data_IF_334032616451
#
_entry.id   IF_334032616451
#
_cell.length_a   1.000
_cell.length_b   1.000
_cell.length_c   1.000
_cell.angle_alpha   90.00
_cell.angle_beta   90.00
_cell.angle_gamma   90.00
#
_symmetry.space_group_name_H-M   'P 1'
#
loop_
_entity.id
_entity.type
_entity.pdbx_description
1 polymer ?
#
# COMPACT_ATOMS: atom_id res chain seq x y z
N UNK A 1 -12.18 8.20 37.31
CA UNK A 1 -12.31 7.60 35.53
C UNK A 1 -12.66 6.01 35.69
N UNK A 2 -13.40 5.52 35.14
CA UNK A 2 -13.49 4.45 34.47
C UNK A 2 -12.57 3.31 33.91
N UNK A 3 -11.58 2.59 33.81
CA UNK A 3 -10.63 1.94 33.32
C UNK A 3 -11.63 0.85 32.47
N UNK A 4 -11.41 0.83 31.42
CA UNK A 4 -11.78 -0.25 30.65
C UNK A 4 -10.36 -0.85 29.62
N UNK A 5 -10.73 -1.64 29.76
CA UNK A 5 -9.32 -2.65 29.18
C UNK A 5 -10.49 -2.54 27.60
N UNK A 6 -9.72 -2.14 26.46
CA UNK A 6 -10.43 -2.25 24.97
C UNK A 6 -9.82 -3.23 24.63
N UNK A 7 -10.51 -4.33 23.45
CA UNK A 7 -10.61 -4.68 22.57
C UNK A 7 -8.91 -5.64 22.27
N UNK A 8 -8.97 -6.36 22.64
CA UNK A 8 -7.25 -7.03 22.61
C UNK A 8 -6.37 -7.35 21.79
N UNK A 9 -7.22 -6.86 20.51
CA UNK A 9 -5.91 -7.72 19.00
C UNK A 9 -5.22 -6.92 18.71
N UNK A 10 -4.42 -6.15 18.88
CA UNK A 10 -3.86 -4.94 17.84
C UNK A 10 -2.68 -3.70 18.22
N UNK A 11 -3.08 -3.94 20.13
CA UNK A 11 -1.36 -3.14 20.36
C UNK A 11 -0.54 -3.28 20.39
N UNK A 12 0.47 -2.43 19.91
CA UNK A 12 1.56 -2.98 19.81
C UNK A 12 2.92 -2.34 19.98
N UNK A 13 2.52 -1.24 21.07
CA UNK A 13 3.63 -0.12 21.64
C UNK A 13 4.38 -0.04 21.33
N UNK A 14 6.00 0.74 20.95
CA UNK A 14 7.37 0.52 21.15
C UNK A 14 8.10 -0.74 20.80
N UNK A 15 7.40 -1.27 19.51
CA UNK A 15 7.86 -2.02 18.86
C UNK A 15 7.63 -3.24 19.71
N UNK A 16 6.75 -3.61 20.16
CA UNK A 16 5.79 -4.80 21.06
C UNK A 16 6.51 -4.59 22.83
N UNK A 17 7.77 -4.25 22.88
CA UNK A 17 8.10 -3.79 24.11
C UNK A 17 7.40 -2.89 25.18
N UNK A 18 6.36 -2.48 24.91
CA UNK A 18 5.28 -1.42 25.93
C UNK A 18 4.36 -2.35 26.27
N UNK A 19 3.93 -1.85 27.03
CA UNK A 19 2.33 -2.06 27.92
C UNK A 19 1.80 -1.78 26.97
N UNK A 20 0.29 -3.18 26.94
CA UNK A 20 -1.37 -2.81 26.16
C UNK A 20 -1.48 -0.83 27.01
N UNK A 21 -2.37 -1.09 25.98
CA UNK A 21 -3.32 0.50 26.13
C UNK A 21 -4.04 0.54 27.25
N UNK A 22 -4.07 1.13 28.52
CA UNK A 22 -5.51 1.51 29.23
C UNK A 22 -5.70 2.91 28.22
N UNK A 23 -7.66 2.55 28.41
CA UNK A 23 -8.64 3.41 27.90
C UNK A 23 -9.26 3.88 29.22
N UNK A 24 -9.38 5.17 29.28
CA UNK A 24 -10.81 5.41 30.07
C UNK A 24 -11.46 6.49 29.62
N UNK A 25 -12.87 6.93 30.44
CA UNK A 25 -13.61 7.81 30.24
C UNK A 25 -13.40 8.97 30.83
N UNK A 26 -13.85 9.92 30.40
CA UNK A 26 -13.43 11.16 31.12
C UNK A 26 -14.46 12.25 30.94
N UNK A 27 -15.37 12.24 31.53
CA UNK A 27 -16.82 13.44 31.07
C UNK A 27 -15.87 15.02 31.31
N UNK A 28 -15.39 15.50 30.27
CA UNK A 28 -15.03 16.83 30.16
C UNK A 28 -15.99 17.87 29.60
N UNK A 29 -15.90 19.33 29.93
CA UNK A 29 -16.62 20.44 29.93
C UNK A 29 -16.43 21.17 29.04
N UNK A 30 -17.22 21.63 28.30
CA UNK A 30 -16.82 23.03 27.66
C UNK A 30 -15.73 24.00 28.27
N UNK A 31 -14.32 24.89 27.46
CA UNK A 31 -14.20 25.86 28.37
C UNK A 31 -13.87 25.76 29.93
N UNK A 32 -13.47 24.65 29.99
CA UNK A 32 -13.14 24.23 31.46
C UNK A 32 -11.57 23.96 31.34
N UNK A 33 -10.75 24.12 32.49
CA UNK A 33 -9.36 23.87 32.28
C UNK A 33 -9.21 22.46 33.15
N UNK A 34 -8.44 21.28 33.13
CA UNK A 34 -8.70 20.27 33.64
C UNK A 34 -6.66 20.23 33.86
N UNK A 35 -6.42 19.72 35.00
CA UNK A 35 -5.04 19.16 35.30
C UNK A 35 -4.61 18.22 34.81
N UNK A 36 -3.87 18.09 34.17
CA UNK A 36 -3.41 15.83 33.81
C UNK A 36 -1.59 16.18 34.85
N UNK A 37 -1.82 15.33 35.09
CA UNK A 37 -0.43 14.82 35.71
C UNK A 37 0.06 13.39 35.70
N UNK A 38 1.25 13.24 35.21
CA UNK A 38 2.12 11.93 34.71
C UNK A 38 2.79 11.91 35.57
N UNK A 39 3.13 10.53 36.31
CA UNK A 39 4.36 9.72 37.31
C UNK A 39 4.63 8.65 36.39
N UNK A 40 5.94 9.39 35.56
CA UNK A 40 6.47 7.98 35.31
C UNK A 40 8.02 7.76 35.59
N UNK A 41 8.02 6.38 35.60
CA UNK A 41 9.08 5.76 36.13
C UNK A 41 9.95 4.85 35.55
N UNK A 42 11.02 4.74 34.96
CA UNK A 42 11.62 3.92 34.18
C UNK A 42 13.05 3.15 34.80
N UNK A 43 12.77 2.98 35.85
CA UNK A 43 13.91 2.34 36.94
C UNK A 43 13.80 0.72 36.81
N UNK A 44 12.45 0.30 36.55
CA UNK A 44 12.42 -1.19 36.61
C UNK A 44 12.26 -1.47 35.11
N UNK A 45 12.81 -2.83 34.57
CA UNK A 45 12.39 -3.33 32.90
C UNK A 45 11.40 -4.10 33.59
N UNK A 46 10.18 -4.10 32.48
CA UNK A 46 9.06 -4.43 32.25
C UNK A 46 9.55 -6.01 32.38
N UNK A 47 8.88 -6.67 33.34
CA UNK A 47 8.73 -8.33 33.26
C UNK A 47 8.70 -8.48 31.90
N UNK A 48 9.35 -9.72 31.05
CA UNK A 48 9.51 -10.46 29.96
C UNK A 48 9.78 -9.51 28.47
N UNK A 49 10.27 -8.48 28.56
CA UNK A 49 11.48 -7.88 27.84
C UNK A 49 11.89 -8.49 26.68
N UNK A 50 11.64 -8.34 25.52
CA UNK A 50 13.27 -9.15 24.52
C UNK A 50 14.01 -8.42 24.77
N UNK A 51 14.32 -6.98 24.75
CA UNK A 51 15.17 -6.31 24.45
C UNK A 51 15.38 -5.15 25.61
N UNK A 52 16.39 -5.28 26.56
CA UNK A 52 16.50 -4.41 27.49
C UNK A 52 16.64 -2.95 26.55
N UNK A 53 15.69 -1.74 26.86
CA UNK A 53 15.90 -0.86 26.47
C UNK A 53 15.95 0.21 27.93
N UNK A 54 17.04 0.96 27.34
CA UNK A 54 17.37 1.54 29.18
C UNK A 54 16.59 3.13 29.35
N UNK A 55 15.79 3.21 27.85
CA UNK A 55 15.26 4.46 28.23
C UNK A 55 13.61 4.10 28.05
N UNK A 56 13.10 5.19 29.03
CA UNK A 56 11.79 4.57 29.13
C UNK A 56 10.86 5.69 28.07
N UNK A 57 9.89 5.54 27.76
CA UNK A 57 8.75 6.31 26.80
C UNK A 57 7.48 6.16 27.17
N UNK A 58 6.71 7.05 27.26
CA UNK A 58 4.57 6.62 27.58
C UNK A 58 4.63 7.75 26.37
N UNK A 59 3.15 7.03 25.73
CA UNK A 59 2.45 8.15 24.76
C UNK A 59 1.09 8.06 25.60
N UNK A 60 0.63 9.59 25.73
CA UNK A 60 -0.49 9.86 26.04
C UNK A 60 -1.24 10.79 24.91
N UNK A 61 -2.35 9.61 24.60
CA UNK A 61 -3.59 10.28 23.59
C UNK A 61 -4.93 10.44 24.11
N UNK A 62 -5.64 11.44 23.41
CA UNK A 62 -7.58 12.00 24.06
C UNK A 62 -7.96 12.35 23.04
N UNK A 63 -8.82 11.25 22.41
CA UNK A 63 -10.00 12.26 21.53
C UNK A 63 -11.36 12.09 21.91
N UNK A 64 -12.25 13.21 21.48
CA UNK A 64 -13.73 12.98 21.43
C UNK A 64 -14.30 11.17 21.44
N UNK A 65 -15.13 10.73 22.18
CA UNK A 65 -15.58 9.66 22.00
C UNK A 65 -16.75 9.77 20.84
N UNK A 66 -16.99 9.35 19.87
CA UNK A 66 -17.66 9.15 19.27
C UNK A 66 -18.48 7.87 18.90
N UNK A 67 -19.69 7.77 18.47
CA UNK A 67 -20.39 6.35 17.96
C UNK A 67 -19.87 6.83 16.69
N UNK A 68 -19.66 5.25 16.56
CA UNK A 68 -19.17 5.03 14.96
C UNK A 68 -20.40 4.97 14.06
N UNK A 69 -21.41 4.23 14.49
CA UNK A 69 -22.92 4.22 13.59
C UNK A 69 -23.00 5.72 12.93
N UNK A 70 -23.18 6.83 14.36
CA UNK A 70 -23.38 8.32 13.86
C UNK A 70 -22.33 8.69 12.84
N UNK A 71 -21.04 8.25 12.77
CA UNK A 71 -19.96 8.59 12.28
C UNK A 71 -19.78 8.31 10.81
N UNK A 72 -20.65 7.27 10.56
CA UNK A 72 -20.99 6.47 9.10
C UNK A 72 -21.95 7.07 8.49
N UNK A 73 -23.24 7.19 8.94
CA UNK A 73 -23.81 8.20 8.39
C UNK A 73 -23.74 9.81 8.08
N UNK A 74 -23.24 10.34 9.00
CA UNK A 74 -22.93 11.44 8.61
C UNK A 74 -21.75 11.44 7.36
N UNK A 75 -21.31 10.79 7.44
CA UNK A 75 -20.38 10.28 6.28
C UNK A 75 -21.11 10.49 4.62
N UNK A 76 -22.64 9.52 4.96
CA UNK A 76 -22.95 8.98 3.84
C UNK A 76 -23.88 10.03 3.58
N UNK A 77 -24.60 11.23 4.54
CA UNK A 77 -25.24 12.51 4.00
C UNK A 77 -24.21 13.28 3.45
N UNK A 78 -22.69 13.45 3.95
CA UNK A 78 -22.10 14.74 3.35
C UNK A 78 -21.90 13.80 2.17
N UNK A 79 -21.43 12.30 1.92
CA UNK A 79 -21.16 12.19 0.18
C UNK A 79 -22.61 12.48 -0.80
N UNK A 80 -23.45 11.88 0.01
CA UNK A 80 -24.88 12.30 -0.83
C UNK A 80 -24.92 14.21 -1.37
N UNK A 81 -24.76 14.40 -0.29
CA UNK A 81 -24.95 16.44 -1.01
C UNK A 81 -23.82 16.81 -1.98
N UNK A 82 -22.68 16.11 -1.50
CA UNK A 82 -21.79 16.48 -2.68
C UNK A 82 -21.51 16.17 -3.89
N UNK A 83 -21.17 17.20 -4.75
CA UNK A 83 -21.03 16.47 -6.42
C UNK A 83 -19.83 15.46 -6.28
N UNK A 84 -18.91 15.60 -5.48
CA UNK A 84 -17.77 14.38 -5.76
C UNK A 84 -17.28 13.76 -4.68
N UNK A 85 -17.05 12.90 -3.53
CA UNK A 85 -16.90 12.47 -2.73
C UNK A 85 -15.38 12.34 -2.23
N UNK A 86 -14.59 12.47 -1.71
CA UNK A 86 -13.46 12.26 -1.34
C UNK A 86 -13.07 11.36 0.10
N UNK A 87 -12.63 10.37 0.04
CA UNK A 87 -12.40 9.50 0.85
C UNK A 87 -11.32 9.14 0.92
N UNK A 88 -10.59 9.27 2.19
CA UNK A 88 -9.11 8.56 2.69
C UNK A 88 -9.26 7.61 3.32
N UNK A 89 -8.93 6.63 3.35
CA UNK A 89 -8.75 4.94 4.06
C UNK A 89 -7.39 4.65 3.74
N UNK A 90 -7.04 3.80 5.28
CA UNK A 90 -5.63 2.98 4.90
C UNK A 90 -5.22 2.15 6.07
N UNK A 91 -4.06 2.38 6.32
CA UNK A 91 -2.79 1.86 7.11
C UNK A 91 -2.18 2.99 8.02
N UNK A 92 -1.62 2.55 9.21
CA UNK A 92 -0.91 4.21 9.54
C UNK A 92 0.71 3.59 10.01
N UNK A 93 1.00 4.26 10.67
CA UNK A 93 2.59 3.65 11.82
C UNK A 93 2.39 2.73 13.04
N UNK A 94 1.04 2.74 13.25
CA UNK A 94 0.12 1.62 14.00
C UNK A 94 0.14 0.58 13.77
N UNK A 95 -0.21 0.17 12.27
CA UNK A 95 -0.63 -1.02 11.74
C UNK A 95 0.80 -1.56 10.63
N UNK A 96 1.90 -0.63 10.32
CA UNK A 96 2.59 -1.28 9.71
C UNK A 96 4.08 -0.41 10.01
N UNK A 97 4.64 -0.61 10.75
CA UNK A 97 6.18 -0.51 11.63
C UNK A 97 7.09 -1.45 11.91
N UNK A 98 8.11 -1.07 12.42
CA UNK A 98 9.17 -1.77 12.23
C UNK A 98 8.72 -2.65 13.87
N UNK A 99 9.55 -4.13 14.40
CA UNK A 99 9.01 -4.40 15.54
C UNK A 99 7.63 -5.67 15.36
N UNK A 100 7.17 -5.70 14.61
CA UNK A 100 5.94 -6.58 14.08
C UNK A 100 5.40 -6.87 12.96
N UNK A 101 5.15 -7.82 12.52
CA UNK A 101 4.46 -7.69 11.38
C UNK A 101 3.00 -7.68 11.43
N UNK A 102 1.73 -7.32 10.12
CA UNK A 102 0.93 -7.43 10.50
C UNK A 102 0.09 -9.06 10.35
N UNK A 103 -1.36 -8.81 11.11
CA UNK A 103 -1.61 -10.51 11.23
C UNK A 103 -2.58 -10.75 9.92
N UNK A 104 -2.77 -9.50 9.54
CA UNK A 104 -3.83 -9.52 8.23
C UNK A 104 -3.78 -8.72 7.29
N UNK A 105 -4.17 -8.83 6.19
CA UNK A 105 -4.66 -7.73 5.11
C UNK A 105 -5.47 -7.00 5.36
N UNK A 106 -6.29 -7.00 6.13
CA UNK A 106 -7.72 -6.01 6.18
C UNK A 106 -7.55 -4.34 6.21
N UNK A 107 -8.30 -3.88 5.94
CA UNK A 107 -8.15 -2.52 6.45
C UNK A 107 -8.87 -2.39 8.08
N UNK A 108 -8.42 -1.57 8.54
CA UNK A 108 -9.07 -1.49 10.01
C UNK A 108 -10.20 -0.81 10.38
N UNK A 109 -10.43 -1.26 11.56
CA UNK A 109 -12.23 -0.71 11.82
C UNK A 109 -12.79 -0.99 10.80
N UNK A 110 -13.86 0.29 11.22
CA UNK A 110 -15.15 0.50 10.41
C UNK A 110 -14.49 0.71 8.61
N UNK A 111 -13.41 0.64 8.55
CA UNK A 111 -13.09 1.67 6.91
C UNK A 111 -13.69 0.51 5.83
N UNK A 112 -13.26 -0.51 5.70
CA UNK A 112 -14.39 -1.23 4.62
C UNK A 112 -15.94 -0.44 4.71
N UNK A 113 -16.16 -0.59 5.26
CA UNK A 113 -17.96 -0.58 5.78
C UNK A 113 -17.82 1.27 5.32
N UNK A 114 -17.04 1.94 5.95
CA UNK A 114 -17.22 3.74 5.54
C UNK A 114 -17.00 3.66 3.59
N UNK A 115 -15.94 3.12 3.44
CA UNK A 115 -15.93 3.21 2.03
C UNK A 115 -17.40 2.66 1.00
N UNK A 116 -17.84 1.60 1.31
CA UNK A 116 -19.05 0.96 0.74
C UNK A 116 -20.14 1.71 0.86
N UNK A 117 -20.47 2.51 2.43
CA UNK A 117 -21.34 3.23 2.50
C UNK A 117 -21.55 4.53 1.48
N UNK A 118 -20.12 5.24 1.56
CA UNK A 118 -20.01 6.52 0.69
C UNK A 118 -20.16 6.68 -0.60
N UNK A 119 -19.43 4.92 -1.55
CA UNK A 119 -19.96 4.37 -2.48
C UNK A 119 -21.21 4.48 -3.23
N UNK A 120 -22.05 3.95 -1.92
CA UNK A 120 -23.56 4.06 -2.24
C UNK A 120 -24.01 4.84 -2.52
N UNK A 121 -24.00 5.91 -1.38
CA UNK A 121 -24.29 7.59 -1.53
C UNK A 121 -24.03 8.32 -2.28
N UNK A 122 -23.18 7.69 -2.98
CA UNK A 122 -22.41 8.93 -3.79
C UNK A 122 -21.72 7.48 -5.19
N UNK A 123 -21.46 7.67 -6.24
CA UNK A 123 -20.79 6.81 -7.33
C UNK A 123 -19.49 7.72 -7.80
N UNK A 124 -19.81 9.11 -7.36
CA UNK A 124 -18.58 9.36 -8.34
C UNK A 124 -17.88 10.28 -6.85
N UNK A 125 -17.48 8.70 -6.24
CA UNK A 125 -16.27 8.76 -5.14
C UNK A 125 -15.05 8.62 -5.72
N UNK A 126 -14.27 9.56 -4.76
CA UNK A 126 -12.97 9.06 -5.49
C UNK A 126 -12.20 8.65 -4.16
N UNK A 127 -11.57 7.48 -4.29
CA UNK A 127 -10.83 6.57 -2.89
C UNK A 127 -9.52 6.98 -2.88
N UNK A 128 -8.99 7.83 -1.45
CA UNK A 128 -7.20 7.26 -1.18
C UNK A 128 -6.94 6.25 -0.63
N UNK A 129 -6.08 5.45 -1.18
CA UNK A 129 -5.58 4.17 -0.65
C UNK A 129 -4.26 4.67 0.58
N UNK A 130 -4.26 4.73 1.62
CA UNK A 130 -2.35 5.16 2.56
C UNK A 130 -2.34 4.07 3.49
N UNK A 131 -1.30 3.03 1.93
CA UNK A 131 -0.83 1.89 2.96
C UNK A 131 0.90 1.56 2.20
N UNK A 132 1.83 1.20 3.15
CA UNK A 132 3.27 0.73 2.62
C UNK A 132 2.84 -0.36 1.45
N UNK A 133 2.47 -1.16 2.30
CA UNK A 133 1.97 -3.00 1.43
C UNK A 133 0.06 -3.38 1.13
N UNK A 134 0.49 -4.08 0.22
CA UNK A 134 -0.96 -4.31 0.00
C UNK A 134 -2.38 -4.39 1.05
N UNK A 135 -3.70 -4.25 0.83
CA UNK A 135 -4.35 -4.40 1.62
C UNK A 135 -5.76 -5.07 0.57
N UNK A 136 -6.78 -6.01 1.75
CA UNK A 136 -7.87 -6.23 0.82
C UNK A 136 -9.02 -5.04 0.65
N UNK A 137 -9.60 -5.29 -0.66
CA UNK A 137 -10.21 -3.99 -0.98
C UNK A 137 -11.53 -4.72 -1.54
N UNK A 138 -12.70 -5.59 -0.87
CA UNK A 138 -13.57 -6.52 -0.82
C UNK A 138 -14.86 -5.48 -1.97
N UNK A 139 -14.64 -4.20 -1.79
CA UNK A 139 -15.37 -3.03 -2.85
C UNK A 139 -14.83 -2.45 -3.93
N UNK A 140 -13.39 -2.93 -4.58
CA UNK A 140 -12.79 -2.07 -4.94
C UNK A 140 -13.56 -1.89 -6.64
N UNK A 141 -14.53 -3.77 -6.52
CA UNK A 141 -15.22 -3.89 -8.11
C UNK A 141 -16.59 -2.40 -8.29
N UNK A 142 -16.68 -1.64 -6.92
CA UNK A 142 -17.20 -0.31 -7.26
C UNK A 142 -17.15 0.67 -6.84
N UNK A 143 -15.75 0.57 -6.96
CA UNK A 143 -14.74 2.18 -7.13
C UNK A 143 -14.42 2.15 -8.56
N UNK A 144 -14.79 3.57 -8.51
CA UNK A 144 -14.74 4.17 -9.98
C UNK A 144 -13.12 4.74 -9.83
N UNK A 145 -12.53 5.47 -8.97
CA UNK A 145 -11.59 5.90 -8.83
C UNK A 145 -10.82 5.55 -7.60
N UNK A 146 -9.66 4.96 -7.67
CA UNK A 146 -8.81 4.52 -6.47
C UNK A 146 -6.83 5.02 -6.69
N UNK A 147 -6.81 5.77 -5.60
CA UNK A 147 -5.44 6.20 -5.69
C UNK A 147 -4.22 5.40 -4.51
N UNK A 148 -3.61 4.73 -5.16
CA UNK A 148 -2.66 4.45 -3.84
C UNK A 148 -1.32 5.31 -3.55
N UNK A 149 -1.61 6.13 -2.84
CA UNK A 149 -0.89 6.81 -2.02
C UNK A 149 0.31 6.41 -1.12
N UNK A 150 0.66 5.13 -0.79
CA UNK A 150 1.56 4.91 0.29
C UNK A 150 1.49 6.09 1.31
N UNK A 151 3.15 6.34 2.05
CA UNK A 151 3.24 6.79 2.96
C UNK A 151 4.35 8.20 2.41
N UNK A 152 3.72 9.25 1.66
CA UNK A 152 3.84 10.19 0.81
C UNK A 152 5.12 11.34 1.49
N UNK A 153 5.06 11.55 2.67
CA UNK A 153 6.05 12.39 3.58
C UNK A 153 5.19 13.96 3.32
N UNK A 154 5.92 14.43 3.57
CA UNK A 154 5.38 16.05 4.44
C UNK A 154 4.32 16.93 2.86
N UNK A 155 4.94 16.38 2.01
CA UNK A 155 4.06 17.14 1.07
C UNK A 155 2.81 16.10 0.69
N UNK A 156 2.48 14.99 0.93
CA UNK A 156 1.51 13.69 0.98
C UNK A 156 0.29 14.64 0.32
N UNK A 157 -0.32 15.30 0.73
CA UNK A 157 -1.45 15.90 0.65
C UNK A 157 -1.88 16.79 -0.62
N UNK A 158 -0.68 17.67 -0.63
CA UNK A 158 -0.39 18.72 -1.81
C UNK A 158 -0.02 17.98 -2.78
N UNK A 159 1.04 16.65 -2.84
CA UNK A 159 0.68 16.10 -4.44
C UNK A 159 -0.45 15.35 -4.56
N UNK A 160 -1.08 14.49 -3.48
CA UNK A 160 -2.42 14.09 -4.01
C UNK A 160 -3.25 14.95 -4.61
N UNK A 161 -3.72 15.95 -4.19
CA UNK A 161 -4.28 17.29 -4.87
C UNK A 161 -3.65 17.54 -6.30
N UNK A 162 -3.23 18.06 -6.76
CA UNK A 162 -1.89 17.86 -7.70
C UNK A 162 -2.53 16.73 -8.60
N UNK A 163 -2.45 15.24 -8.53
CA UNK A 163 -3.01 14.26 -8.94
C UNK A 163 -4.49 14.79 -9.33
N UNK A 164 -5.24 14.19 -8.07
CA UNK A 164 -6.87 14.95 -8.03
C UNK A 164 -7.13 16.03 -8.88
N UNK A 165 -6.67 16.59 -9.16
CA UNK A 165 -6.77 18.16 -9.37
C UNK A 165 -6.06 18.14 -10.88
N UNK A 166 -5.38 17.28 -11.29
CA UNK A 166 -4.83 17.36 -12.65
C UNK A 166 -3.93 17.94 -13.35
N UNK A 167 -3.35 18.74 -11.81
CA UNK A 167 -2.03 19.66 -11.73
C UNK A 167 -0.98 18.80 -12.31
N UNK A 168 -1.07 17.47 -12.04
CA UNK A 168 0.03 16.32 -12.09
C UNK A 168 -0.55 14.94 -12.43
N UNK A 169 -0.14 14.35 -13.95
CA UNK A 169 -0.62 13.21 -14.48
C UNK A 169 -0.17 12.12 -13.96
N UNK A 170 -0.82 10.89 -13.00
CA UNK A 170 -0.19 10.40 -12.59
C UNK A 170 0.50 9.92 -13.41
N UNK A 171 1.79 9.11 -12.77
CA UNK A 171 2.78 8.10 -13.40
C UNK A 171 3.12 7.29 -12.66
N UNK A 172 3.09 6.88 -11.39
CA UNK A 172 3.11 5.53 -10.64
C UNK A 172 3.13 4.40 -11.13
N UNK A 173 4.08 2.98 -10.99
CA UNK A 173 3.45 2.02 -11.30
C UNK A 173 3.98 0.87 -10.21
N UNK A 174 2.64 0.44 -9.81
CA UNK A 174 2.97 -0.79 -8.65
C UNK A 174 4.40 -1.38 -8.16
N UNK A 175 4.75 -1.37 -7.46
CA UNK A 175 6.27 -2.18 -6.95
C UNK A 175 6.15 -3.43 -6.46
N UNK A 176 4.64 -3.65 -6.01
CA UNK A 176 4.39 -5.21 -5.27
C UNK A 176 2.70 -5.68 -6.11
N UNK A 177 2.81 -6.73 -5.91
CA UNK A 177 1.11 -7.31 -6.53
C UNK A 177 0.16 -7.23 -5.45
N UNK A 178 -1.09 -6.96 -5.88
CA UNK A 178 -1.78 -6.66 -4.58
C UNK A 178 -2.96 -7.79 -5.41
N UNK A 179 -2.60 -9.06 -4.08
CA UNK A 179 -3.45 -10.39 -4.54
C UNK A 179 -5.20 -9.64 -3.80
N UNK A 180 -6.21 -10.53 -4.17
CA UNK A 180 -7.32 -10.78 -3.88
C UNK A 180 -7.67 -11.03 -2.54
N UNK A 181 -6.55 -11.59 -1.75
CA UNK A 181 -6.97 -12.27 -0.62
C UNK A 181 -5.58 -12.51 -0.05
N UNK A 182 -5.38 -12.49 1.45
CA UNK A 182 -4.10 -13.04 1.92
C UNK A 182 -3.25 -14.18 1.50
N UNK A 183 -4.35 -15.15 1.53
CA UNK A 183 -4.07 -16.61 1.53
C UNK A 183 -3.61 -16.81 0.09
N UNK A 184 -3.85 -16.15 -1.06
CA UNK A 184 -3.10 -16.22 -1.77
C UNK A 184 -1.38 -15.63 -2.53
N UNK A 185 -1.36 -15.31 -1.30
CA UNK A 185 0.29 -14.76 -1.38
C UNK A 185 1.23 -16.18 -1.22
N UNK A 186 2.17 -16.11 -2.05
CA UNK A 186 3.20 -17.21 -2.04
C UNK A 186 4.21 -17.92 -0.78
N UNK A 187 3.78 -16.50 0.18
CA UNK A 187 4.29 -16.77 1.73
C UNK A 187 3.43 -17.39 2.92
N UNK A 188 2.25 -17.74 2.22
CA UNK A 188 0.90 -17.93 3.46
C UNK A 188 1.19 -18.69 4.16
N UNK A 189 1.74 -19.98 3.66
CA UNK A 189 1.88 -21.52 4.80
C UNK A 189 3.29 -21.07 5.05
N UNK A 190 4.12 -20.49 4.64
CA UNK A 190 5.22 -20.07 5.67
C UNK A 190 5.61 -18.77 6.23
N UNK A 191 4.53 -18.10 6.20
CA UNK A 191 5.16 -16.86 7.09
C UNK A 191 4.82 -17.26 8.36
N UNK A 192 5.93 -16.22 9.38
CA UNK A 192 5.94 -16.37 11.04
C UNK A 192 7.41 -17.76 11.12
N UNK A 193 7.72 -17.87 12.54
CA UNK A 193 8.66 -18.00 13.08
C UNK A 193 8.02 -19.77 13.42
N UNK A 194 8.48 -20.95 12.53
CA UNK A 194 8.27 -22.12 12.98
C UNK A 194 9.57 -22.88 13.53
N UNK A 195 9.43 -22.94 15.11
CA UNK A 195 11.00 -23.22 16.26
C UNK A 195 11.74 -22.10 15.34
N UNK A 196 11.76 -21.40 15.54
CA UNK A 196 12.68 -20.07 15.08
C UNK A 196 13.23 -19.75 13.41
N UNK A 197 12.41 -20.71 12.30
CA UNK A 197 13.09 -20.71 11.44
C UNK A 197 11.62 -20.06 10.48
N UNK A 198 11.94 -19.63 9.11
CA UNK A 198 10.82 -19.30 8.61
C UNK A 198 11.96 -20.42 7.20
N UNK A 199 10.56 -20.56 6.64
CA UNK A 199 11.17 -21.17 5.83
C UNK A 199 11.00 -20.52 4.00
N UNK A 200 11.73 -20.62 3.32
CA UNK A 200 11.22 -19.49 1.61
C UNK A 200 10.89 -20.76 0.70
N UNK A 201 9.50 -21.54 1.05
CA UNK A 201 9.07 -22.47 0.47
C UNK A 201 8.72 -22.22 -1.17
N UNK A 202 8.27 -20.77 -1.25
CA UNK A 202 8.02 -20.46 -2.48
C UNK A 202 9.22 -20.09 -3.75
N UNK A 203 10.80 -20.19 -2.86
CA UNK A 203 11.81 -20.29 -3.76
C UNK A 203 11.81 -19.19 -4.50
N UNK A 204 12.05 -19.30 -5.97
CA UNK A 204 11.90 -18.15 -7.37
C UNK A 204 10.95 -17.78 -7.26
N UNK A 205 9.47 -18.23 -7.00
CA UNK A 205 8.52 -17.70 -7.00
C UNK A 205 7.70 -16.77 -6.13
N UNK A 206 8.41 -15.86 -6.07
CA UNK A 206 7.98 -14.30 -5.33
C UNK A 206 7.41 -13.37 -6.01
N UNK A 207 6.26 -12.30 -5.59
CA UNK A 207 5.12 -11.56 -6.07
C UNK A 207 4.72 -11.92 -7.67
N UNK A 208 4.91 -11.27 -8.42
CA UNK A 208 4.12 -11.72 -9.59
C UNK A 208 4.64 -13.17 -10.31
N UNK A 209 6.09 -13.42 -10.30
CA UNK A 209 6.47 -14.56 -10.39
C UNK A 209 5.17 -16.00 -10.13
N UNK A 210 5.03 -15.14 -8.79
CA UNK A 210 4.33 -16.41 -8.46
C UNK A 210 2.53 -16.58 -8.96
N UNK A 211 2.21 -15.97 -9.19
CA UNK A 211 0.88 -15.48 -9.68
C UNK A 211 0.60 -15.55 -11.35
N UNK A 212 1.74 -15.76 -11.86
CA UNK A 212 1.92 -15.62 -13.33
C UNK A 212 2.14 -17.47 -13.27
N UNK A 213 2.56 -18.07 -12.66
CA UNK A 213 3.05 -19.49 -12.63
C UNK A 213 2.18 -20.26 -11.93
N UNK A 214 1.31 -19.83 -11.01
CA UNK A 214 -0.01 -20.52 -11.13
C UNK A 214 -1.15 -20.21 -11.47
N UNK A 215 -1.03 -19.45 -12.43
CA UNK A 215 -2.09 -18.80 -13.38
C UNK A 215 -3.28 -18.21 -12.16
N UNK A 216 -3.13 -17.18 -11.91
CA UNK A 216 -3.85 -16.67 -10.47
C UNK A 216 -3.89 -14.96 -10.67
N UNK A 217 -5.34 -15.10 -10.45
CA UNK A 217 -5.80 -13.13 -10.73
C UNK A 217 -5.12 -12.69 -9.77
N UNK A 218 -5.44 -11.33 -9.65
CA UNK A 218 -5.01 -10.04 -8.91
C UNK A 218 -5.84 -9.06 -8.67
N UNK A 219 -5.92 -8.52 -7.85
CA UNK A 219 -6.62 -6.80 -8.09
C UNK A 219 -5.89 -5.99 -9.00
N UNK A 220 -4.75 -5.84 -8.88
CA UNK A 220 -3.35 -5.11 -9.68
C UNK A 220 -2.16 -5.81 -9.48
N UNK A 221 -2.16 -6.10 -10.77
CA UNK A 221 -0.51 -6.63 -11.17
C UNK A 221 0.42 -5.90 -10.94
N UNK A 222 1.97 -6.45 -10.15
CA UNK A 222 3.41 -6.03 -10.26
C UNK A 222 3.09 -5.01 -11.47
N UNK A 223 3.53 -3.54 -11.75
CA UNK A 223 3.87 -2.95 -12.48
C UNK A 223 2.69 -2.35 -13.38
N UNK A 224 1.36 -2.35 -12.79
CA UNK A 224 0.06 -2.03 -13.15
C UNK A 224 0.04 -0.44 -12.70
N UNK A 225 -0.75 0.61 -13.32
CA UNK A 225 -0.46 2.34 -12.76
C UNK A 225 -1.40 3.05 -13.83
N UNK A 226 -2.42 3.38 -13.36
CA UNK A 226 -3.54 4.30 -15.01
C UNK A 226 -2.72 5.66 -14.77
N UNK A 227 -3.35 6.49 -15.94
CA UNK A 227 -2.45 7.76 -15.89
C UNK A 227 -3.78 8.32 -17.06
N UNK A 228 -3.43 9.53 -16.90
CA UNK A 228 -4.58 10.36 -17.51
C UNK A 228 -4.49 10.60 -19.19
N UNK A 229 -3.18 10.64 -19.75
CA UNK A 229 -2.50 10.37 -21.22
C UNK A 229 -2.71 8.93 -21.30
N UNK A 230 -2.79 8.78 -22.47
CA UNK A 230 -2.68 7.43 -23.39
C UNK A 230 -1.14 7.82 -24.13
N UNK A 231 -0.70 5.82 -24.26
CA UNK A 231 0.34 6.08 -25.12
C UNK A 231 0.64 4.93 -25.82
N UNK A 232 1.04 4.45 -27.00
CA UNK A 232 1.05 3.30 -27.38
C UNK A 232 2.61 3.22 -27.75
N UNK A 233 3.42 1.91 -27.64
CA UNK A 233 4.78 1.64 -28.28
C UNK A 233 4.51 1.02 -29.28
N UNK A 234 4.95 1.35 -30.26
CA UNK A 234 5.45 0.59 -31.56
C UNK A 234 7.36 0.07 -31.80
N UNK A 235 7.37 -0.31 -32.85
CA UNK A 235 8.65 -0.39 -34.01
C UNK A 235 9.35 -0.98 -32.83
N UNK A 236 8.74 -2.33 -31.88
CA UNK A 236 9.83 -3.46 -31.50
C UNK A 236 10.65 -3.77 -31.92
N UNK A 237 11.97 -3.63 -31.93
CA UNK A 237 12.97 -4.30 -32.40
C UNK A 237 14.08 -4.56 -31.90
N UNK A 238 14.82 -5.94 -32.08
CA UNK A 238 15.92 -6.62 -30.94
C UNK A 238 16.86 -7.11 -32.46
N UNK A 239 18.27 -6.63 -31.65
CA UNK A 239 19.15 -6.58 -32.57
C UNK A 239 20.16 -7.27 -31.82
N UNK A 240 20.51 -8.81 -32.02
CA UNK A 240 21.70 -9.57 -31.17
C UNK A 240 22.74 -8.53 -31.80
N UNK A 241 23.30 -8.35 -30.44
CA UNK A 241 25.00 -8.05 -30.77
C UNK A 241 25.81 -9.22 -30.79
N UNK A 242 27.07 -9.72 -31.42
CA UNK A 242 28.16 -10.11 -31.74
C UNK A 242 29.11 -9.76 -30.73
N UNK A 243 29.40 -10.76 -29.51
CA UNK A 243 30.34 -10.54 -28.72
C UNK A 243 31.63 -10.93 -29.29
N UNK A 244 32.61 -10.17 -29.26
CA UNK A 244 34.00 -10.65 -28.87
C UNK A 244 34.75 -10.85 -28.25
N UNK A 245 34.28 -10.90 -27.10
CA UNK A 245 35.03 -10.69 -25.69
C UNK A 245 34.77 -12.25 -25.13
N UNK A 246 35.59 -13.10 -25.17
CA UNK A 246 35.84 -14.38 -24.53
C UNK A 246 35.57 -14.62 -23.10
N UNK A 247 35.08 -12.83 -22.36
CA UNK A 247 34.75 -13.38 -20.99
C UNK A 247 33.39 -13.72 -20.34
N UNK A 248 32.11 -13.73 -20.89
CA UNK A 248 30.86 -14.40 -21.31
C UNK A 248 30.54 -14.76 -22.58
N UNK A 249 30.04 -16.33 -22.94
CA UNK A 249 29.23 -16.41 -24.13
C UNK A 249 27.83 -16.28 -23.35
N UNK A 250 27.56 -14.95 -22.37
CA UNK A 250 26.18 -14.08 -22.59
C UNK A 250 25.80 -13.64 -23.95
N UNK A 251 24.49 -13.84 -24.63
CA UNK A 251 24.08 -13.47 -25.73
C UNK A 251 23.95 -12.37 -25.02
N UNK A 252 24.01 -11.17 -25.87
CA UNK A 252 23.61 -9.37 -25.73
C UNK A 252 22.68 -9.00 -26.96
N UNK A 253 21.54 -8.17 -26.75
CA UNK A 253 21.23 -7.61 -27.97
C UNK A 253 20.62 -6.35 -27.47
N UNK A 254 20.50 -5.68 -28.39
CA UNK A 254 19.78 -4.03 -28.23
C UNK A 254 18.55 -4.45 -28.30
N UNK A 255 17.68 -3.85 -27.70
CA UNK A 255 16.23 -3.60 -28.26
C UNK A 255 16.10 -2.22 -28.06
N UNK A 256 15.19 -1.72 -29.21
CA UNK A 256 14.72 -0.97 -29.75
C UNK A 256 13.17 -0.56 -29.77
N UNK A 257 12.83 0.39 -29.31
CA UNK A 257 11.10 0.66 -29.40
C UNK A 257 10.94 2.42 -29.55
N UNK A 258 9.58 2.75 -30.40
CA UNK A 258 9.10 4.07 -30.11
C UNK A 258 8.01 4.33 -29.20
N UNK A 259 7.86 5.04 -28.37
CA UNK A 259 6.39 5.81 -27.47
C UNK A 259 5.92 6.79 -27.93
N UNK A 260 4.83 6.90 -28.00
CA UNK A 260 4.28 8.10 -28.54
C UNK A 260 2.94 8.45 -27.95
N UNK A 261 2.62 9.75 -27.56
CA UNK A 261 1.35 10.16 -26.88
C UNK A 261 0.38 9.55 -27.72
N UNK A 262 -0.85 9.30 -27.38
CA UNK A 262 -1.46 8.57 -28.40
C UNK A 262 -3.44 9.96 -27.88
N UNK A 263 -2.86 10.68 -27.09
CA UNK A 263 -3.91 11.13 -26.10
C UNK A 263 -4.04 13.00 -26.31
N UNK A 264 -4.42 13.74 -25.77
CA UNK A 264 -4.65 14.73 -25.46
C UNK A 264 -3.88 15.23 -24.53
N UNK A 265 -3.82 14.87 -23.00
CA UNK A 265 -3.08 15.46 -22.12
C UNK A 265 -1.87 14.78 -21.91
N UNK A 266 -0.72 15.39 -21.64
CA UNK A 266 0.62 14.77 -21.49
C UNK A 266 1.11 14.02 -20.89
N UNK A 267 2.18 13.23 -20.71
CA UNK A 267 2.30 12.59 -19.39
C UNK A 267 3.25 11.80 -19.48
N UNK A 268 3.86 10.90 -18.60
CA UNK A 268 4.89 10.03 -19.00
C UNK A 268 4.69 8.75 -18.78
N UNK A 269 5.80 7.80 -19.66
CA UNK A 269 5.10 6.33 -19.46
C UNK A 269 6.06 5.23 -19.26
N UNK A 270 5.69 3.93 -18.04
CA UNK A 270 7.05 3.61 -17.86
C UNK A 270 7.09 2.11 -18.91
N UNK A 271 7.99 2.16 -19.52
CA UNK A 271 7.89 0.78 -20.55
C UNK A 271 8.84 0.10 -19.58
N UNK A 272 8.67 -1.52 -19.38
CA UNK A 272 8.94 -2.40 -18.59
C UNK A 272 9.65 -3.78 -19.66
N UNK A 273 10.69 -4.22 -19.52
CA UNK A 273 11.52 -4.73 -19.91
C UNK A 273 11.35 -6.18 -19.48
N UNK A 274 10.82 -7.42 -20.03
CA UNK A 274 10.71 -8.48 -19.33
C UNK A 274 11.10 -9.73 -20.32
N UNK A 275 12.10 -10.63 -19.69
CA UNK A 275 12.63 -11.95 -20.34
C UNK A 275 12.11 -13.28 -19.76
N UNK A 276 11.44 -14.24 -20.75
CA UNK A 276 11.33 -15.03 -20.93
C UNK A 276 12.53 -16.15 -21.25
N UNK A 277 12.40 -17.27 -20.43
CA UNK A 277 13.53 -18.17 -20.82
C UNK A 277 12.48 -19.10 -21.90
N UNK A 278 13.31 -19.66 -22.82
CA UNK A 278 13.20 -20.16 -23.67
C UNK A 278 13.08 -22.08 -23.59
N UNK A 279 13.65 -22.36 -22.06
CA UNK A 279 14.01 -23.92 -21.81
C UNK A 279 14.77 -23.67 -21.00
N UNK A 280 15.24 -24.86 -20.60
CA UNK A 280 16.67 -25.27 -19.49
C UNK A 280 15.72 -26.78 -18.49
N UNK A 281 16.66 -27.05 -17.09
CA UNK A 281 16.13 -28.00 -16.62
C UNK A 281 15.88 -27.32 -15.26
N UNK A 282 14.61 -27.24 -14.59
CA UNK A 282 14.42 -26.58 -13.34
C UNK A 282 13.12 -26.06 -13.45
N UNK A 283 12.83 -25.88 -12.02
CA UNK A 283 11.54 -24.47 -11.97
C UNK A 283 11.62 -23.31 -12.24
N UNK A 284 11.31 -22.44 -13.28
CA UNK A 284 11.98 -20.65 -13.69
C UNK A 284 10.67 -20.08 -13.58
N UNK A 285 10.77 -18.77 -13.21
CA UNK A 285 9.22 -18.22 -13.75
C UNK A 285 9.25 -17.76 -14.87
N UNK A 286 7.89 -17.66 -15.35
CA UNK A 286 7.34 -17.50 -17.09
C UNK A 286 8.39 -16.40 -17.57
N UNK A 287 7.91 -15.24 -17.06
CA UNK A 287 8.64 -14.09 -17.49
C UNK A 287 9.60 -13.31 -15.63
N UNK A 288 10.52 -12.36 -16.20
CA UNK A 288 11.41 -11.60 -15.26
C UNK A 288 11.13 -10.33 -15.69
N UNK A 289 11.04 -9.17 -14.58
CA UNK A 289 12.01 -7.93 -15.38
C UNK A 289 13.13 -7.95 -15.44
N UNK A 290 14.01 -7.53 -16.31
CA UNK A 290 14.99 -6.99 -16.39
C UNK A 290 15.44 -5.62 -16.42
N UNK A 291 14.83 -5.05 -16.79
CA UNK A 291 15.07 -3.28 -17.54
C UNK A 291 13.65 -2.49 -16.95
N UNK A 292 13.82 -1.41 -16.50
CA UNK A 292 12.18 -0.16 -16.69
C UNK A 292 12.64 0.95 -17.58
N UNK A 293 12.14 1.72 -18.58
CA UNK A 293 12.68 2.89 -18.94
C UNK A 293 11.52 3.96 -18.59
N UNK A 294 11.53 4.80 -17.85
CA UNK A 294 10.64 5.76 -17.65
C UNK A 294 11.30 7.21 -18.77
N UNK A 295 10.09 7.42 -19.50
CA UNK A 295 9.97 7.92 -20.76
C UNK A 295 9.84 9.51 -20.14
N UNK A 296 10.45 10.51 -20.73
CA UNK A 296 10.24 11.71 -19.97
C UNK A 296 8.70 12.69 -20.60
N UNK A 297 8.38 13.77 -20.11
CA UNK A 297 6.75 13.77 -20.49
C UNK A 297 6.92 14.19 -22.10
N UNK A 298 5.88 12.92 -22.53
CA UNK A 298 5.61 13.45 -24.01
C UNK A 298 3.96 14.53 -24.05
N UNK A 299 4.28 15.58 -24.69
CA UNK A 299 3.39 16.62 -25.23
C UNK A 299 1.91 15.94 -25.61
N UNK A 300 1.01 16.42 -25.49
CA UNK A 300 -0.25 16.15 -25.88
C UNK A 300 0.12 16.55 -27.47
N UNK A 301 -0.96 15.96 -28.37
CA UNK A 301 -0.89 16.68 -29.60
C UNK A 301 -1.81 18.03 -29.45
N UNK A 302 -1.05 18.68 -30.26
CA UNK A 302 -1.89 19.86 -30.47
C UNK A 302 -2.88 20.12 -31.22
N UNK A 303 -3.91 20.79 -30.98
CA UNK A 303 -4.78 21.09 -31.83
C UNK A 303 -4.60 21.60 -33.51
#
# INVERSE_FOLDING_TARGET
MSLETGNLETERPFACAGTIEEKGLFKAQARRVYNLEVRFINHHPVPGQVIPMDWGAIELGGRPVTEAEEMLQQAERTAREADVAIVAVGLNQDWESEGYDRDSMKLPGKSDELVQRVLAANPRTVVILRSGTPVELPWVDHCQTLLQGHYGGNQFGNGMADVIFGARNPSGRLSVTYPHKYQHNPAFYNWGHEGNKTMYGEGVFVGYKHYDAADREVMFPFGHGLSYHSSVISDVEIQPLKTTSSIANTPVAILSFMVQNAGKVGGRKSVQIYVARSGGIGRFPEKELRDFIKVEQLDGGCW
#
